data_IF_054655628523
#
_entry.id   IF_054655628523
#
_cell.length_a   1.000
_cell.length_b   1.000
_cell.length_c   1.000
_cell.angle_alpha   90.00
_cell.angle_beta   90.00
_cell.angle_gamma   90.00
#
_symmetry.space_group_name_H-M   'P 1'
#
loop_
_entity.id
_entity.type
_entity.pdbx_description
1 polymer ?
#
# COMPACT_ATOMS: atom_id res chain seq x y z
N UNK A 1 -48.44 -47.17 27.71
CA UNK A 1 -47.53 -46.97 27.77
C UNK A 1 -46.77 -45.94 26.84
N UNK A 2 -46.61 -44.86 26.95
CA UNK A 2 -46.79 -43.50 25.92
C UNK A 2 -44.78 -43.07 26.16
N UNK A 3 -44.37 -42.98 25.11
CA UNK A 3 -42.61 -42.81 25.10
C UNK A 3 -42.94 -41.48 24.71
N UNK A 4 -42.40 -40.42 25.52
CA UNK A 4 -42.30 -38.93 25.32
C UNK A 4 -40.73 -38.83 24.21
N UNK A 5 -40.89 -38.90 22.89
CA UNK A 5 -39.52 -38.72 22.66
C UNK A 5 -39.59 -37.20 22.82
N UNK A 6 -38.28 -36.53 23.63
CA UNK A 6 -37.77 -34.82 23.63
C UNK A 6 -36.61 -34.69 22.37
N UNK A 7 -37.08 -34.07 21.12
CA UNK A 7 -36.23 -33.79 20.69
C UNK A 7 -35.29 -32.35 21.00
N UNK A 8 -34.01 -32.54 21.50
CA UNK A 8 -32.99 -31.35 21.89
C UNK A 8 -32.72 -31.13 21.02
N UNK A 9 -33.36 -29.33 19.96
CA UNK A 9 -32.68 -28.65 19.14
C UNK A 9 -31.51 -28.16 19.42
N UNK A 10 -30.30 -28.39 19.56
CA UNK A 10 -28.73 -27.32 19.67
C UNK A 10 -28.92 -25.91 18.58
N UNK A 11 -29.34 -25.32 18.90
CA UNK A 11 -28.81 -23.72 18.18
C UNK A 11 -27.03 -24.00 18.93
N UNK A 12 -26.19 -24.47 16.95
CA UNK A 12 -25.32 -23.62 17.13
C UNK A 12 -25.14 -22.02 17.49
N UNK A 13 -25.09 -21.37 17.94
CA UNK A 13 -24.76 -20.03 18.08
C UNK A 13 -23.02 -19.94 17.34
N UNK A 14 -23.71 -19.46 15.97
CA UNK A 14 -22.17 -19.01 15.17
C UNK A 14 -21.19 -18.08 16.23
N UNK A 15 -20.34 -18.11 16.23
CA UNK A 15 -19.15 -16.96 16.46
C UNK A 15 -19.35 -15.90 16.02
N UNK A 16 -19.70 -14.59 16.27
CA UNK A 16 -19.33 -13.89 15.78
C UNK A 16 -18.48 -13.75 15.88
N UNK A 17 -17.36 -13.65 14.87
CA UNK A 17 -16.16 -13.24 14.60
C UNK A 17 -15.88 -11.58 14.84
N UNK A 18 -15.16 -11.23 15.63
CA UNK A 18 -14.63 -9.88 15.34
C UNK A 18 -14.46 -9.18 14.27
N UNK A 19 -14.96 -8.43 13.52
CA UNK A 19 -14.07 -7.90 12.29
C UNK A 19 -13.15 -6.83 12.92
N UNK A 20 -11.77 -7.00 11.73
CA UNK A 20 -11.18 -5.61 12.21
C UNK A 20 -10.40 -5.10 10.30
N UNK A 21 -9.89 -3.77 10.49
CA UNK A 21 -9.81 -3.40 9.51
C UNK A 21 -8.41 -2.58 10.22
N UNK A 22 -7.70 -2.52 8.86
CA UNK A 22 -6.06 -1.62 9.38
C UNK A 22 -5.86 -0.87 8.10
N UNK A 23 -5.01 0.09 7.63
CA UNK A 23 -4.49 0.79 6.62
C UNK A 23 -3.53 2.08 7.46
N UNK A 24 -2.87 2.00 6.25
CA UNK A 24 -1.52 2.86 6.43
C UNK A 24 -1.13 3.31 5.35
N UNK A 25 -1.05 4.75 5.05
CA UNK A 25 -0.79 5.17 4.02
C UNK A 25 0.19 6.36 4.31
N UNK A 26 1.18 6.52 3.25
CA UNK A 26 2.30 7.63 3.00
C UNK A 26 2.93 7.71 1.71
N UNK A 27 3.70 9.27 1.48
CA UNK A 27 3.64 9.14 -0.13
C UNK A 27 5.09 9.58 -0.33
N UNK A 28 6.34 9.31 1.17
CA UNK A 28 7.64 9.24 0.82
C UNK A 28 8.14 8.59 1.83
N UNK A 29 9.24 7.89 1.47
CA UNK A 29 9.71 7.31 2.51
C UNK A 29 11.49 7.04 2.57
N UNK A 30 12.63 7.25 2.85
CA UNK A 30 13.65 7.15 2.36
C UNK A 30 14.45 6.55 3.57
N UNK A 31 15.65 5.69 3.52
CA UNK A 31 16.38 4.85 4.57
C UNK A 31 17.53 4.71 3.12
N UNK A 32 18.64 5.30 3.51
CA UNK A 32 19.72 5.56 3.14
C UNK A 32 21.22 6.26 3.50
N UNK A 33 22.64 5.95 3.34
CA UNK A 33 23.13 6.52 3.41
C UNK A 33 23.18 7.39 5.02
N UNK A 34 22.17 6.69 6.01
CA UNK A 34 22.56 7.16 7.19
C UNK A 34 21.60 7.73 7.86
N UNK A 35 20.44 8.56 6.63
CA UNK A 35 19.77 9.34 6.61
C UNK A 35 18.07 8.44 6.87
N UNK A 36 17.46 8.09 7.95
CA UNK A 36 15.85 8.07 7.54
C UNK A 36 14.89 9.11 7.78
N UNK A 37 14.11 9.26 7.14
CA UNK A 37 12.91 10.45 6.38
C UNK A 37 12.16 9.86 6.09
N UNK A 38 10.65 10.26 6.46
CA UNK A 38 8.97 10.20 6.21
C UNK A 38 7.99 11.05 6.01
N UNK A 39 7.02 10.97 4.77
CA UNK A 39 6.39 12.14 4.61
C UNK A 39 5.49 11.59 6.02
N UNK A 40 4.50 12.52 6.54
CA UNK A 40 3.21 12.24 7.27
C UNK A 40 2.55 10.76 6.87
N UNK A 41 2.23 10.31 7.71
CA UNK A 41 1.31 9.01 7.87
C UNK A 41 -0.17 9.23 7.86
N UNK A 42 -0.59 8.71 7.05
CA UNK A 42 -2.17 8.13 7.55
C UNK A 42 -2.08 7.04 8.24
N UNK A 43 -2.78 6.81 9.08
CA UNK A 43 -3.19 5.59 10.24
C UNK A 43 -4.64 5.52 10.24
N UNK A 44 -4.86 4.00 9.76
CA UNK A 44 -6.67 4.35 9.66
C UNK A 44 -6.85 3.52 11.35
N UNK A 45 -7.72 4.18 12.23
CA UNK A 45 -8.80 3.87 13.57
C UNK A 45 -8.62 2.67 13.21
N UNK A 46 -8.49 1.60 14.47
CA UNK A 46 -9.05 0.65 14.54
C UNK A 46 -10.64 0.04 14.52
N UNK A 47 -10.83 1.10 15.13
CA UNK A 47 -12.65 1.27 14.97
C UNK A 47 -13.26 1.89 13.30
N UNK A 48 -12.26 1.51 12.85
CA UNK A 48 -12.83 2.52 11.35
C UNK A 48 -12.57 3.68 11.32
N UNK A 49 -13.47 4.50 10.48
CA UNK A 49 -13.39 6.22 10.51
C UNK A 49 -11.97 6.29 8.76
N UNK A 50 -11.91 7.86 9.30
CA UNK A 50 -10.76 8.30 7.95
C UNK A 50 -9.28 8.73 8.88
N UNK A 51 -8.41 8.47 8.10
CA UNK A 51 -7.23 9.61 9.15
C UNK A 51 -6.30 9.67 7.45
N UNK A 52 -5.98 11.15 7.50
CA UNK A 52 -4.63 11.91 6.88
C UNK A 52 -3.72 12.11 7.24
N UNK A 53 -2.61 12.49 5.84
CA UNK A 53 -1.25 12.43 6.25
C UNK A 53 -0.79 13.68 5.10
N UNK A 54 -0.55 14.84 5.24
CA UNK A 54 -0.70 15.77 3.84
C UNK A 54 0.45 16.54 3.75
N UNK A 55 1.57 16.86 3.32
CA UNK A 55 2.65 17.57 3.23
C UNK A 55 2.46 18.53 1.49
N UNK A 56 3.29 19.94 1.55
CA UNK A 56 2.88 20.50 0.25
C UNK A 56 4.04 20.04 -0.61
N UNK A 57 5.38 19.77 0.18
CA UNK A 57 6.25 19.64 -0.31
C UNK A 57 7.15 18.39 0.92
N UNK A 58 8.10 17.88 0.19
CA UNK A 58 8.79 16.69 0.94
C UNK A 58 10.31 16.47 -0.54
N UNK A 59 11.60 16.67 0.72
CA UNK A 59 12.62 16.38 -0.01
C UNK A 59 13.59 15.93 0.53
N UNK A 60 14.72 15.05 0.01
CA UNK A 60 15.84 14.65 1.00
C UNK A 60 17.04 14.99 -0.30
N UNK A 61 17.87 15.58 -0.03
CA UNK A 61 18.70 16.19 -1.20
C UNK A 61 19.22 14.62 -1.72
N UNK A 62 19.11 14.49 -2.74
CA UNK A 62 19.75 13.54 -3.88
C UNK A 62 19.14 12.11 -3.59
N UNK A 63 18.04 12.13 -3.22
CA UNK A 63 17.34 10.48 -2.89
C UNK A 63 16.05 10.76 -3.33
N UNK A 64 15.02 12.19 -2.91
CA UNK A 64 13.83 12.59 -3.33
C UNK A 64 13.78 14.03 -3.29
N UNK A 65 12.27 14.55 -4.50
CA UNK A 65 11.83 15.93 -4.18
C UNK A 65 10.64 15.20 -4.53
N UNK A 66 9.39 15.53 -4.08
CA UNK A 66 7.98 15.27 -4.51
C UNK A 66 7.17 17.02 -3.97
N UNK A 67 6.42 16.90 -4.56
CA UNK A 67 4.96 18.03 -4.28
C UNK A 67 3.52 17.59 -4.00
N UNK A 68 2.93 18.28 -3.63
CA UNK A 68 1.46 17.81 -3.09
C UNK A 68 1.38 16.55 -2.31
N UNK A 69 1.86 15.97 -1.46
CA UNK A 69 1.75 14.74 -1.05
C UNK A 69 0.24 14.98 -0.13
N UNK A 70 -0.30 13.79 -0.64
CA UNK A 70 -2.05 13.67 0.09
C UNK A 70 -1.85 11.75 0.29
N UNK A 71 -1.95 11.22 1.32
CA UNK A 71 -2.08 10.40 2.13
C UNK A 71 -3.55 10.07 3.19
N UNK A 72 -4.61 9.34 2.35
CA UNK A 72 -5.55 9.26 3.07
C UNK A 72 -5.83 7.56 3.43
N UNK A 73 -6.18 7.25 4.32
CA UNK A 73 -7.03 5.82 4.61
C UNK A 73 -8.41 6.12 5.31
N UNK A 74 -9.03 4.72 4.91
CA UNK A 74 -10.65 4.77 5.27
C UNK A 74 -10.82 3.95 5.21
N UNK A 75 -12.15 3.65 6.44
CA UNK A 75 -12.61 1.99 6.57
C UNK A 75 -13.29 1.89 7.50
N UNK A 76 -14.45 0.57 7.19
CA UNK A 76 -16.12 0.65 8.50
C UNK A 76 -15.71 -0.98 8.81
N UNK A 77 -16.08 -0.80 9.70
CA UNK A 77 -16.36 -2.49 10.91
C UNK A 77 -17.80 -2.77 10.67
N UNK A 78 -18.63 -3.95 9.96
CA UNK A 78 -20.03 -4.16 10.59
C UNK A 78 -19.81 -6.07 11.20
N UNK A 79 -21.03 -5.89 11.69
CA UNK A 79 -21.10 -7.40 11.99
C UNK A 79 -20.93 -8.46 10.94
N UNK A 80 -21.09 -8.20 9.74
CA UNK A 80 -20.76 -9.21 8.47
C UNK A 80 -20.20 -8.59 7.47
N UNK A 81 -19.79 -7.04 7.30
CA UNK A 81 -18.82 -6.43 6.10
C UNK A 81 -18.08 -5.53 7.07
N UNK A 82 -16.51 -6.03 6.42
CA UNK A 82 -15.58 -4.86 6.71
C UNK A 82 -15.29 -4.10 5.13
N UNK A 83 -13.99 -3.20 5.30
CA UNK A 83 -13.85 -2.23 4.28
C UNK A 83 -12.41 -1.69 4.95
N UNK A 84 -11.21 -1.48 4.13
CA UNK A 84 -10.26 -1.04 4.15
C UNK A 84 -9.77 0.08 2.78
N UNK A 85 -9.55 1.14 2.81
CA UNK A 85 -8.91 1.53 1.52
C UNK A 85 -8.26 2.61 1.93
N UNK A 86 -6.77 2.82 1.61
CA UNK A 86 -5.87 3.37 1.52
C UNK A 86 -5.29 4.12 0.25
N UNK A 87 -5.11 5.23 0.50
CA UNK A 87 -4.10 6.36 -0.75
C UNK A 87 -3.61 7.07 -0.53
N UNK A 88 -2.49 7.04 -1.73
CA UNK A 88 -1.18 8.18 -1.58
C UNK A 88 -1.36 8.45 -2.95
N UNK A 89 -1.03 9.79 -3.29
CA UNK A 89 -1.31 10.75 -4.61
C UNK A 89 0.12 11.61 -3.92
N UNK A 90 1.11 12.09 -4.96
CA UNK A 90 2.08 12.57 -4.96
C UNK A 90 1.81 13.15 -6.12
N UNK A 91 2.58 14.25 -6.46
CA UNK A 91 3.13 15.73 -7.50
C UNK A 91 4.38 16.02 -7.73
N UNK A 92 4.96 15.84 -8.87
CA UNK A 92 6.31 15.99 -9.58
C UNK A 92 6.92 15.70 -8.56
N UNK A 93 6.98 14.28 -8.80
CA UNK A 93 8.12 13.30 -8.03
C UNK A 93 9.38 13.01 -9.23
N UNK A 94 10.12 13.24 -8.28
CA UNK A 94 11.91 12.40 -8.73
C UNK A 94 12.35 11.71 -7.67
N UNK A 95 13.18 10.72 -8.25
CA UNK A 95 13.73 9.89 -7.22
C UNK A 95 15.09 9.34 -7.62
N UNK A 96 15.42 9.81 -6.80
CA UNK A 96 17.48 9.37 -7.18
C UNK A 96 18.08 10.32 -8.24
N UNK A 97 18.07 11.00 -7.79
CA UNK A 97 18.41 12.20 -8.81
C UNK A 97 17.82 12.65 -10.28
N UNK A 98 17.11 12.33 -10.16
CA UNK A 98 15.83 11.80 -11.05
C UNK A 98 16.06 11.25 -12.24
N UNK A 99 16.70 10.12 -11.79
CA UNK A 99 16.49 8.65 -12.76
C UNK A 99 15.42 7.76 -12.86
N UNK A 100 14.22 8.47 -12.00
CA UNK A 100 12.66 8.31 -12.38
C UNK A 100 12.34 9.74 -12.00
N UNK A 101 11.50 10.24 -13.19
CA UNK A 101 10.38 11.25 -12.38
C UNK A 101 8.55 10.52 -13.24
N UNK A 102 7.82 11.29 -12.24
CA UNK A 102 6.08 11.40 -13.21
C UNK A 102 5.71 12.80 -11.98
N UNK A 103 4.57 13.28 -13.13
CA UNK A 103 3.79 14.04 -13.02
C UNK A 103 3.46 14.05 -11.72
N UNK A 104 2.15 12.67 -11.74
CA UNK A 104 1.32 12.17 -10.76
C UNK A 104 1.84 10.87 -10.37
N UNK A 105 1.75 10.19 -9.35
CA UNK A 105 1.96 9.07 -8.40
C UNK A 105 0.79 8.60 -7.62
N UNK A 106 -0.05 7.49 -8.20
CA UNK A 106 -1.01 7.32 -7.16
C UNK A 106 -1.21 5.78 -6.92
N UNK A 107 -1.00 5.40 -5.71
CA UNK A 107 -1.39 4.27 -5.17
C UNK A 107 -2.42 3.72 -4.27
N UNK A 108 -3.31 3.07 -4.63
CA UNK A 108 -4.52 2.80 -3.95
C UNK A 108 -4.37 1.21 -3.34
N UNK A 109 -4.69 0.95 -2.29
CA UNK A 109 -4.68 -0.24 -1.32
C UNK A 109 -6.21 -0.64 -0.85
N UNK A 110 -6.73 -1.54 -1.48
CA UNK A 110 -8.29 -2.15 -0.91
C UNK A 110 -8.10 -3.24 -0.07
N UNK A 111 -9.00 -3.41 1.10
CA UNK A 111 -9.38 -4.85 1.16
C UNK A 111 -10.17 -4.85 1.79
N UNK A 112 -11.06 -5.63 1.66
CA UNK A 112 -12.56 -6.25 2.39
C UNK A 112 -13.36 -7.42 2.37
N UNK A 113 -14.16 -7.80 3.41
CA UNK A 113 -15.01 -8.32 3.63
C UNK A 113 -16.23 -8.21 2.86
N UNK A 114 -16.93 -8.94 2.46
CA UNK A 114 -18.45 -9.17 2.52
C UNK A 114 -18.99 -10.10 3.16
N UNK A 115 -20.54 -10.27 2.52
CA UNK A 115 -21.39 -11.51 3.47
C UNK A 115 -20.76 -12.80 3.03
N UNK A 116 -20.25 -12.92 1.89
CA UNK A 116 -20.12 -14.59 1.44
C UNK A 116 -18.39 -14.66 0.93
N UNK A 117 -17.86 -13.65 0.52
CA UNK A 117 -16.34 -13.42 -0.01
C UNK A 117 -15.33 -12.45 0.95
N UNK A 118 -14.28 -12.49 0.34
CA UNK A 118 -13.46 -11.46 0.75
C UNK A 118 -12.56 -11.13 -0.16
N UNK A 119 -11.78 -10.18 -0.29
CA UNK A 119 -10.49 -10.37 -1.50
C UNK A 119 -9.46 -8.67 -0.95
N UNK A 120 -9.00 -8.54 -1.90
CA UNK A 120 -7.61 -7.34 -1.83
C UNK A 120 -7.09 -6.99 -3.18
N UNK A 121 -7.50 -6.05 -3.28
CA UNK A 121 -6.38 -5.26 -4.80
C UNK A 121 -6.08 -4.08 -4.70
N UNK A 122 -4.99 -3.60 -5.31
CA UNK A 122 -4.41 -2.29 -5.96
C UNK A 122 -4.87 -1.49 -7.46
N UNK A 123 -6.26 -2.04 -7.48
CA UNK A 123 -6.80 -1.51 -8.29
C UNK A 123 -6.63 0.42 -8.09
N UNK A 124 -6.94 1.03 -9.49
CA UNK A 124 -6.66 2.56 -9.16
C UNK A 124 -5.10 3.13 -8.82
N UNK A 125 -4.14 2.14 -8.78
CA UNK A 125 -2.76 2.89 -8.78
C UNK A 125 -2.43 2.46 -10.28
N UNK A 126 -1.49 4.15 -10.01
CA UNK A 126 -0.72 4.27 -11.88
C UNK A 126 0.24 5.98 -11.97
N UNK A 127 0.50 5.63 -12.49
CA UNK A 127 1.42 6.76 -13.22
C UNK A 127 1.14 7.86 -14.36
N UNK A 128 1.07 9.23 -14.14
CA UNK A 128 1.33 10.15 -14.96
C UNK A 128 2.58 10.42 -15.65
N UNK A 129 2.91 10.37 -16.59
CA UNK A 129 3.88 11.13 -17.57
C UNK A 129 5.00 10.45 -16.52
N UNK A 130 5.68 9.46 -16.80
CA UNK A 130 6.34 8.45 -16.07
C UNK A 130 7.26 8.44 -17.06
N UNK A 131 8.68 8.38 -16.42
CA UNK A 131 10.32 8.42 -16.98
C UNK A 131 10.83 8.32 -16.15
N UNK A 132 11.61 6.94 -16.67
CA UNK A 132 12.85 6.01 -15.99
C UNK A 132 14.17 6.47 -17.01
N UNK A 133 15.04 6.63 -16.84
CA UNK A 133 16.24 6.56 -16.86
C UNK A 133 16.50 7.92 -18.08
N UNK A 134 15.72 8.42 -18.74
CA UNK A 134 15.37 9.68 -19.56
C UNK A 134 14.56 9.07 -20.65
N UNK A 135 13.97 7.62 -20.37
CA UNK A 135 12.74 7.16 -20.64
C UNK A 135 11.25 7.14 -20.73
N UNK A 136 10.46 7.93 -21.56
CA UNK A 136 8.97 7.97 -21.04
C UNK A 136 8.71 6.63 -21.16
N UNK A 137 7.38 6.12 -19.90
CA UNK A 137 6.91 5.01 -19.96
C UNK A 137 5.19 5.31 -20.57
N UNK A 138 4.86 4.96 -21.67
CA UNK A 138 3.71 5.94 -22.14
C UNK A 138 2.64 4.34 -22.02
N UNK A 139 3.14 3.12 -21.62
CA UNK A 139 1.82 2.43 -21.27
C UNK A 139 1.70 1.81 -20.04
N UNK A 140 0.62 1.16 -19.62
CA UNK A 140 0.16 1.16 -18.05
C UNK A 140 1.50 -0.19 -17.61
N UNK A 141 2.07 0.35 -16.57
CA UNK A 141 2.95 -0.06 -15.75
C UNK A 141 2.75 -1.72 -14.93
N UNK A 142 2.65 -2.50 -15.85
CA UNK A 142 2.30 -3.98 -14.85
C UNK A 142 2.45 -4.07 -13.30
N UNK A 143 1.93 -4.96 -12.67
CA UNK A 143 2.21 -4.45 -11.18
C UNK A 143 3.33 -5.96 -10.85
N UNK A 144 4.79 -4.99 -10.20
CA UNK A 144 6.00 -5.57 -9.85
C UNK A 144 7.15 -5.42 -10.99
N UNK A 145 7.03 -4.62 -11.68
CA UNK A 145 7.71 -4.02 -12.64
C UNK A 145 9.02 -3.56 -12.24
N UNK A 146 9.78 -4.32 -12.94
CA UNK A 146 11.33 -4.35 -12.12
C UNK A 146 12.38 -2.99 -13.55
N UNK A 147 13.03 -2.24 -13.20
CA UNK A 147 13.38 -1.90 -14.17
C UNK A 147 15.16 -1.26 -13.05
N UNK A 148 16.15 -1.33 -13.97
CA UNK A 148 17.55 -1.21 -13.26
C UNK A 148 17.54 0.13 -13.54
N UNK A 149 18.61 0.74 -12.72
CA UNK A 149 19.16 1.85 -12.51
C UNK A 149 20.45 2.18 -12.31
N UNK A 150 21.25 2.31 -13.65
CA UNK A 150 22.99 2.52 -13.48
C UNK A 150 23.16 3.51 -12.64
N UNK A 151 24.23 2.90 -12.06
CA UNK A 151 24.88 3.44 -10.72
C UNK A 151 23.98 3.95 -9.56
N UNK A 152 22.88 3.28 -9.21
CA UNK A 152 22.26 3.32 -8.45
C UNK A 152 21.63 2.36 -7.53
N UNK A 153 21.30 1.47 -8.72
CA UNK A 153 20.62 -0.01 -8.32
C UNK A 153 19.76 -0.49 -8.91
N UNK A 154 18.29 -0.51 -9.10
CA UNK A 154 17.18 -1.27 -9.88
C UNK A 154 16.06 -0.59 -8.95
N UNK A 155 14.92 -0.37 -9.49
CA UNK A 155 13.12 0.05 -9.00
C UNK A 155 12.58 -0.87 -9.23
N UNK A 156 11.36 -1.53 -8.41
CA UNK A 156 10.35 -2.04 -8.42
C UNK A 156 8.99 -0.85 -8.45
N UNK A 157 8.32 -0.87 -9.83
CA UNK A 157 7.01 -0.76 -10.36
C UNK A 157 6.50 -0.73 -9.91
N UNK A 158 5.00 -0.22 -9.19
CA UNK A 158 3.81 -1.05 -9.00
C UNK A 158 4.24 -1.93 -8.22
N UNK A 159 4.87 -2.34 -7.57
CA UNK A 159 5.08 -3.15 -6.73
C UNK A 159 3.86 -3.68 -5.91
N UNK A 160 3.04 -4.80 -6.03
CA UNK A 160 2.27 -5.28 -5.34
C UNK A 160 2.18 -6.37 -4.40
N UNK A 161 1.89 -6.17 -3.19
CA UNK A 161 2.22 -7.51 -1.78
C UNK A 161 0.62 -7.87 -1.59
N UNK A 162 0.27 -9.12 -1.86
CA UNK A 162 -0.99 -9.28 -1.06
C UNK A 162 -0.28 -10.07 0.04
N UNK A 163 -1.13 -9.78 1.11
CA UNK A 163 -1.32 -9.91 2.34
C UNK A 163 -2.52 -10.79 2.91
N UNK A 164 -2.37 -11.88 4.07
CA UNK A 164 -3.87 -12.16 4.42
C UNK A 164 -3.28 -14.21 3.99
N UNK A 165 -4.34 -14.75 4.68
CA UNK A 165 -4.66 -16.16 4.17
C UNK A 165 -5.56 -16.90 3.25
N UNK A 166 -6.45 -15.62 2.80
CA UNK A 166 -7.53 -15.85 1.30
C UNK A 166 -8.75 -16.39 2.59
N UNK A 167 -8.74 -16.21 3.58
CA UNK A 167 -9.98 -17.31 4.13
C UNK A 167 -10.41 -16.20 5.31
N UNK A 168 -9.86 -15.90 6.56
CA UNK A 168 -10.13 -15.19 7.35
C UNK A 168 -9.32 -13.44 7.13
N UNK A 169 -8.48 -13.85 6.55
CA UNK A 169 -7.62 -12.06 6.01
C UNK A 169 -7.41 -11.98 4.78
N UNK A 170 -7.53 -10.50 5.00
CA UNK A 170 -7.03 -10.30 3.25
C UNK A 170 -6.23 -8.73 3.48
N UNK A 171 -5.05 -8.56 2.93
CA UNK A 171 -4.54 -7.37 2.65
C UNK A 171 -3.72 -7.21 1.03
N UNK A 172 -3.54 -5.61 1.24
CA UNK A 172 -2.65 -5.25 -0.34
C UNK A 172 -1.69 -4.33 0.63
N UNK A 173 -0.52 -4.39 0.37
CA UNK A 173 0.02 -3.03 0.33
C UNK A 173 0.71 -2.90 -1.41
N UNK A 174 0.33 -1.64 -1.42
CA UNK A 174 1.30 -1.13 -3.09
C UNK A 174 2.26 -0.12 -2.54
N UNK A 175 3.42 0.12 -3.20
CA UNK A 175 4.71 0.99 -3.27
C UNK A 175 4.84 0.79 -4.74
N UNK A 176 4.83 2.73 -5.20
CA UNK A 176 4.59 2.94 -6.89
C UNK A 176 5.82 2.94 -7.22
N UNK A 177 6.61 3.40 -6.47
CA UNK A 177 8.38 3.34 -6.40
C UNK A 177 8.78 2.96 -5.29
N UNK A 178 9.91 1.88 -5.44
CA UNK A 178 10.79 1.24 -4.29
C UNK A 178 11.65 0.99 -5.29
N UNK A 179 12.66 1.71 -4.82
CA UNK A 179 14.17 1.54 -5.54
C UNK A 179 14.87 1.21 -4.14
N UNK A 180 16.12 -0.16 -4.84
CA UNK A 180 16.41 -0.47 -3.82
C UNK A 180 17.91 -0.26 -4.19
N UNK A 181 18.72 0.62 -3.02
CA UNK A 181 20.20 1.33 -3.27
C UNK A 181 21.13 0.04 -3.08
N UNK A 182 21.62 0.01 -4.28
CA UNK A 182 23.24 -0.72 -4.43
C UNK A 182 24.54 -0.11 -4.13
N UNK A 183 24.88 -0.88 -3.63
CA UNK A 183 26.78 -0.50 -3.88
C UNK A 183 26.92 -0.88 -5.08
N UNK A 184 27.67 -0.62 -6.33
CA UNK A 184 28.02 -0.78 -7.72
C UNK A 184 28.99 -1.63 -7.82
N UNK A 185 29.91 -1.78 -6.73
CA UNK A 185 30.96 -2.82 -7.05
C UNK A 185 30.76 -4.00 -6.07
N UNK A 186 29.67 -4.15 -5.14
CA UNK A 186 29.56 -5.64 -4.63
C UNK A 186 28.05 -5.78 -4.91
N UNK A 187 27.38 -4.99 -5.22
CA UNK A 187 26.14 -5.09 -5.46
C UNK A 187 25.01 -5.51 -3.86
N UNK A 188 25.57 -5.20 -3.41
CA UNK A 188 25.08 -5.58 -1.42
C UNK A 188 24.05 -4.12 -1.89
N UNK A 189 22.61 -4.28 -1.11
CA UNK A 189 21.90 -3.35 -0.63
C UNK A 189 22.22 -2.45 0.33
N UNK A 190 22.28 -1.10 0.22
CA UNK A 190 22.72 -0.01 0.63
C UNK A 190 21.72 0.49 1.46
N UNK A 191 20.37 0.88 0.84
CA UNK A 191 19.26 1.22 1.73
C UNK A 191 18.10 0.93 0.58
N UNK A 192 16.98 1.94 1.30
CA UNK A 192 15.45 2.11 -0.07
C UNK A 192 14.69 3.32 0.03
N UNK A 193 14.49 3.71 -0.88
CA UNK A 193 13.64 4.93 -1.39
C UNK A 193 12.05 4.06 -1.39
N UNK A 194 10.59 4.53 -1.00
CA UNK A 194 9.57 4.15 -1.34
C UNK A 194 8.68 5.45 -1.68
N UNK A 195 8.37 5.12 -2.91
CA UNK A 195 7.21 6.68 -3.26
C UNK A 195 5.51 5.85 -3.51
N UNK A 196 4.93 6.65 -2.84
CA UNK A 196 3.41 6.45 -2.82
C UNK A 196 3.32 4.66 -2.41
N UNK A 197 3.38 4.74 -1.18
CA UNK A 197 2.83 3.82 -0.31
C UNK A 197 1.89 3.93 0.24
N UNK A 198 0.76 2.58 -0.39
CA UNK A 198 -0.81 2.51 0.56
C UNK A 198 -1.18 0.94 1.02
N UNK A 199 -1.10 0.65 1.99
CA UNK A 199 -1.83 -0.79 2.63
C UNK A 199 -2.95 -0.74 3.63
N UNK A 200 -3.41 -1.99 2.98
CA UNK A 200 -5.18 -1.80 3.50
C UNK A 200 -4.93 -3.48 3.97
N UNK A 201 -5.24 -3.70 5.12
CA UNK A 201 -6.20 -5.13 5.47
C UNK A 201 -7.80 -5.17 6.35
N UNK A 202 -8.21 -6.48 6.27
CA UNK A 202 -9.17 -7.00 6.92
C UNK A 202 -8.92 -8.13 7.49
N UNK A 203 -9.54 -8.11 9.05
CA UNK A 203 -9.64 -9.64 9.09
C UNK A 203 -10.74 -10.41 10.29
N UNK A 204 -11.22 -11.27 10.31
CA UNK A 204 -12.37 -11.87 10.96
C UNK A 204 -11.49 -13.39 12.37
#
# INVERSE_FOLDING_TARGET
MTTKILLALTLLAGAVQAQTVTGKAFGTYVNAAGVTSQSPVATLPSSGGMATGQADAFGVAGAVDASRLNAVTTGAVDNKKSGAESTSELEQVSVAGGAITADVVTAVATAYFGQFTGGSDGEGSGFVNLVVNGEAITTEVAPNTRVDLPGVGYAILNEQIQTGNGVTSWGMTVNMIHVVLQDALTGLTTGEIIIGSASSSVAR
#
